data_IF_601652880752
#
_entry.id   IF_601652880752
#
_cell.length_a   1.000
_cell.length_b   1.000
_cell.length_c   1.000
_cell.angle_alpha   90.00
_cell.angle_beta   90.00
_cell.angle_gamma   90.00
#
_symmetry.space_group_name_H-M   'P 1'
#
loop_
_entity.id
_entity.type
_entity.pdbx_description
1 polymer ?
#
# COMPACT_ATOMS: atom_id res chain seq x y z
N UNK A 1 21.34 35.81 15.78
CA UNK A 1 22.38 34.41 15.59
C UNK A 1 21.08 33.53 16.22
N UNK A 2 20.08 33.39 17.28
CA UNK A 2 19.11 32.47 17.13
C UNK A 2 18.03 32.86 16.57
N UNK A 3 17.39 33.59 16.41
CA UNK A 3 15.97 34.38 15.33
C UNK A 3 16.54 33.89 14.10
N UNK A 4 18.11 34.13 13.36
CA UNK A 4 18.28 33.91 12.69
C UNK A 4 18.58 32.05 12.26
N UNK A 5 18.95 31.71 12.88
CA UNK A 5 19.20 30.28 13.03
C UNK A 5 17.72 29.34 13.15
N UNK A 6 16.33 30.28 13.62
CA UNK A 6 15.26 29.89 13.90
C UNK A 6 14.64 29.95 11.99
N UNK A 7 14.84 31.14 11.90
CA UNK A 7 14.68 31.70 10.28
C UNK A 7 15.07 30.54 9.16
N UNK A 8 16.40 30.02 9.46
CA UNK A 8 17.03 28.82 8.55
C UNK A 8 16.42 27.86 8.27
N UNK A 9 15.93 27.52 9.76
CA UNK A 9 15.46 26.27 9.84
C UNK A 9 13.93 26.06 9.87
N UNK A 10 13.60 27.04 8.92
CA UNK A 10 12.32 27.24 8.26
C UNK A 10 12.08 26.99 6.93
N UNK A 11 13.29 27.34 6.44
CA UNK A 11 13.89 27.28 5.05
C UNK A 11 14.15 26.23 4.55
N UNK A 12 14.80 25.61 5.01
CA UNK A 12 15.45 23.74 4.88
C UNK A 12 14.52 22.90 4.35
N UNK A 13 12.85 23.51 5.22
CA UNK A 13 11.88 22.50 4.85
C UNK A 13 10.64 22.99 4.19
N UNK A 14 10.94 23.90 3.18
CA UNK A 14 10.06 24.08 2.19
C UNK A 14 10.19 22.93 1.08
N UNK A 15 9.41 22.03 1.29
CA UNK A 15 8.53 21.11 0.12
C UNK A 15 7.42 22.47 -0.14
N UNK A 16 7.68 22.76 -1.77
CA UNK A 16 6.76 23.42 -2.23
C UNK A 16 5.15 22.46 -2.22
N UNK A 17 4.74 22.28 -1.61
CA UNK A 17 3.63 21.46 -1.69
C UNK A 17 2.64 22.07 -0.62
N UNK A 18 1.15 23.01 -1.33
CA UNK A 18 0.37 23.88 -0.75
C UNK A 18 -0.75 23.06 0.30
N UNK A 19 -0.62 21.39 0.24
CA UNK A 19 -1.21 20.36 1.01
C UNK A 19 -0.56 20.22 2.13
N UNK A 20 0.61 20.85 2.64
CA UNK A 20 1.62 20.42 3.86
C UNK A 20 0.93 21.18 5.03
N UNK A 21 0.48 22.96 4.51
CA UNK A 21 0.15 23.84 5.66
C UNK A 21 -0.95 23.44 6.28
N UNK A 22 -2.51 22.91 5.36
CA UNK A 22 -3.22 22.21 6.47
C UNK A 22 -3.00 21.35 7.42
N UNK A 23 -2.10 20.42 7.16
CA UNK A 23 -1.89 19.52 7.99
C UNK A 23 -0.71 19.66 9.37
N UNK A 24 -0.06 20.81 9.62
CA UNK A 24 0.23 21.42 10.34
C UNK A 24 0.04 22.17 11.53
N UNK A 25 -1.34 22.26 11.90
CA UNK A 25 -1.83 22.79 13.15
C UNK A 25 -1.91 21.77 13.94
N UNK A 26 -0.86 21.33 14.69
CA UNK A 26 -0.70 20.04 15.52
C UNK A 26 -0.97 20.94 16.97
N UNK A 27 -2.14 21.27 17.41
CA UNK A 27 -2.07 21.37 19.01
C UNK A 27 -2.35 19.96 19.50
N UNK A 28 -1.52 20.40 20.84
CA UNK A 28 -0.97 19.30 21.47
C UNK A 28 -2.03 18.75 22.46
N UNK A 29 -3.13 19.33 23.03
CA UNK A 29 -4.62 19.03 23.21
C UNK A 29 -5.20 17.61 22.62
N UNK A 30 -4.99 17.90 21.22
CA UNK A 30 -5.44 16.43 20.37
C UNK A 30 -4.98 15.22 20.45
N UNK A 31 -4.18 14.98 20.99
CA UNK A 31 -3.25 13.73 21.23
C UNK A 31 -3.40 13.07 22.24
N UNK A 32 -3.34 13.35 23.67
CA UNK A 32 -3.85 13.07 24.56
C UNK A 32 -5.49 13.01 24.96
N UNK A 33 -6.60 12.07 25.48
CA UNK A 33 -7.35 12.29 25.52
C UNK A 33 -7.32 12.74 27.25
N UNK A 34 -8.00 13.53 27.56
CA UNK A 34 -8.29 14.57 28.38
C UNK A 34 -8.80 13.55 29.83
N UNK A 35 -7.90 13.47 30.89
CA UNK A 35 -7.73 12.60 32.31
C UNK A 35 -9.21 12.90 32.58
N UNK A 36 -10.04 13.56 32.86
CA UNK A 36 -11.17 14.10 33.23
C UNK A 36 -12.00 13.68 32.09
N UNK A 37 -11.88 13.30 30.76
CA UNK A 37 -12.95 13.25 29.90
C UNK A 37 -14.12 11.75 29.96
N UNK A 38 -15.34 11.80 30.12
CA UNK A 38 -16.55 11.00 30.89
C UNK A 38 -16.22 9.59 30.16
N UNK A 39 -15.96 8.84 31.26
CA UNK A 39 -16.08 6.98 30.56
C UNK A 39 -17.30 6.51 30.30
N UNK A 40 -16.62 5.91 28.92
CA UNK A 40 -17.25 5.94 28.09
C UNK A 40 -18.21 6.03 26.69
N UNK A 41 -17.49 8.32 27.31
CA UNK A 41 -18.20 8.90 26.12
C UNK A 41 -17.16 9.04 24.67
N UNK A 42 -17.48 8.53 23.13
CA UNK A 42 -16.86 8.70 22.25
C UNK A 42 -15.53 9.27 22.02
N UNK A 43 -14.12 9.83 22.02
CA UNK A 43 -13.12 10.82 21.64
C UNK A 43 -12.23 10.42 20.55
N UNK A 44 -12.12 11.93 19.97
CA UNK A 44 -11.00 11.30 18.71
C UNK A 44 -12.05 11.42 17.51
N UNK A 45 -11.12 11.67 16.63
CA UNK A 45 -11.34 11.18 15.29
C UNK A 45 -10.53 9.90 14.76
N UNK A 46 -10.79 9.35 13.72
CA UNK A 46 -10.65 7.99 13.11
C UNK A 46 -10.81 8.45 11.64
N UNK A 47 -9.30 8.49 10.97
CA UNK A 47 -9.61 8.48 9.46
C UNK A 47 -9.41 7.07 8.96
N UNK A 48 -9.41 6.50 8.31
CA UNK A 48 -9.75 5.05 7.28
C UNK A 48 -9.78 5.24 5.96
N UNK A 49 -8.85 4.44 5.19
CA UNK A 49 -8.35 4.75 3.81
C UNK A 49 -7.54 3.26 3.79
N UNK A 50 -7.80 2.66 2.62
CA UNK A 50 -6.95 1.64 1.52
C UNK A 50 -6.35 2.49 0.35
N UNK A 51 -4.95 2.07 0.18
CA UNK A 51 -3.96 1.88 -0.83
C UNK A 51 -3.70 0.80 -1.44
N UNK A 52 -2.45 1.02 -2.52
CA UNK A 52 -2.15 -0.15 -2.89
C UNK A 52 -0.14 0.37 -3.65
N UNK A 53 0.20 -1.15 -3.31
CA UNK A 53 1.65 -0.57 -3.38
C UNK A 53 2.21 -1.66 -4.80
N UNK A 54 2.60 -0.91 -5.84
CA UNK A 54 2.77 -1.84 -6.90
C UNK A 54 3.89 -2.65 -6.89
N UNK A 55 3.73 -4.07 -7.20
CA UNK A 55 4.81 -4.87 -7.37
C UNK A 55 5.57 -4.84 -8.29
N UNK A 56 7.19 -4.40 -8.47
CA UNK A 56 7.78 -4.96 -9.50
C UNK A 56 7.72 -6.00 -10.24
N UNK A 57 6.65 -5.99 -11.23
CA UNK A 57 6.80 -6.90 -12.34
C UNK A 57 6.94 -6.37 -13.82
N UNK A 58 7.19 -7.07 -14.39
CA UNK A 58 6.54 -7.18 -16.02
C UNK A 58 5.18 -7.28 -16.29
N UNK A 59 4.10 -7.11 -16.95
CA UNK A 59 3.07 -7.57 -17.53
C UNK A 59 3.15 -9.07 -17.85
N UNK A 60 2.17 -9.80 -16.64
CA UNK A 60 2.60 -11.16 -17.56
C UNK A 60 0.98 -11.25 -18.50
N UNK A 61 1.97 -12.09 -19.32
CA UNK A 61 1.14 -13.44 -20.17
C UNK A 61 1.28 -14.42 -19.98
N UNK A 62 0.55 -15.33 -20.37
CA UNK A 62 0.67 -17.08 -19.94
C UNK A 62 1.73 -17.36 -20.42
N UNK A 63 1.88 -17.11 -21.92
CA UNK A 63 2.78 -17.59 -22.75
C UNK A 63 4.76 -17.02 -22.28
N UNK A 64 4.39 -16.16 -22.00
CA UNK A 64 5.57 -15.54 -20.72
C UNK A 64 6.30 -16.35 -19.79
N UNK A 65 5.18 -16.54 -19.08
CA UNK A 65 5.46 -16.93 -17.70
C UNK A 65 6.05 -18.92 -18.09
N UNK A 66 5.18 -18.90 -18.98
CA UNK A 66 5.74 -20.31 -19.74
C UNK A 66 6.70 -20.96 -19.85
N UNK A 67 7.19 -19.91 -20.60
CA UNK A 67 8.76 -19.81 -21.42
C UNK A 67 9.71 -19.78 -20.21
N UNK A 68 9.53 -18.36 -19.43
CA UNK A 68 10.24 -18.50 -18.39
C UNK A 68 10.54 -19.96 -17.69
N UNK A 69 9.00 -20.81 -17.09
CA UNK A 69 9.04 -21.78 -16.27
C UNK A 69 10.00 -22.65 -17.36
N UNK A 70 9.81 -22.84 -18.44
CA UNK A 70 10.54 -23.61 -19.03
C UNK A 70 12.15 -23.44 -19.49
N UNK A 71 12.26 -22.03 -19.65
CA UNK A 71 14.11 -22.10 -19.45
C UNK A 71 14.08 -22.82 -17.71
N UNK A 72 13.71 -22.10 -16.71
CA UNK A 72 13.88 -21.94 -15.46
C UNK A 72 13.99 -23.32 -15.39
N UNK A 73 13.37 -24.47 -15.43
CA UNK A 73 13.53 -26.06 -15.48
C UNK A 73 14.42 -26.54 -16.22
N UNK A 74 14.79 -25.68 -17.33
CA UNK A 74 16.00 -26.45 -18.04
C UNK A 74 17.33 -26.71 -17.54
N UNK A 75 17.61 -25.21 -16.72
CA UNK A 75 18.49 -24.80 -16.20
C UNK A 75 18.79 -25.66 -14.28
N UNK A 76 17.68 -26.41 -14.16
CA UNK A 76 17.03 -27.18 -13.03
C UNK A 76 18.01 -28.93 -13.67
N UNK A 77 17.14 -29.19 -14.75
CA UNK A 77 17.81 -30.15 -15.37
C UNK A 77 19.05 -30.10 -15.29
N UNK A 78 20.15 -29.33 -15.86
CA UNK A 78 21.27 -29.50 -16.41
C UNK A 78 21.60 -29.67 -15.01
N UNK A 79 21.45 -28.20 -13.80
CA UNK A 79 22.33 -28.41 -12.63
C UNK A 79 21.98 -30.29 -12.06
N UNK A 80 20.90 -30.36 -11.82
CA UNK A 80 20.77 -32.09 -11.66
C UNK A 80 21.58 -33.56 -12.22
N UNK A 81 21.99 -32.81 -13.75
CA UNK A 81 22.74 -33.91 -14.47
C UNK A 81 23.72 -33.67 -14.17
N UNK A 82 24.80 -32.70 -13.70
CA UNK A 82 26.18 -32.45 -13.27
C UNK A 82 26.03 -33.37 -12.11
N UNK A 83 25.36 -33.54 -11.07
CA UNK A 83 26.10 -34.27 -10.10
C UNK A 83 26.28 -35.73 -10.31
N UNK A 84 25.74 -36.48 -11.32
CA UNK A 84 26.54 -37.87 -11.93
C UNK A 84 26.11 -38.16 -13.46
N UNK A 85 27.23 -38.55 -14.20
CA UNK A 85 27.43 -38.65 -15.71
C UNK A 85 25.80 -39.33 -16.24
N UNK A 86 25.55 -40.64 -15.44
CA UNK A 86 24.86 -41.44 -15.59
C UNK A 86 23.53 -40.75 -15.95
N UNK A 87 22.93 -39.48 -15.16
CA UNK A 87 21.65 -38.87 -15.15
C UNK A 87 21.20 -37.91 -16.68
N UNK A 88 22.69 -37.65 -17.57
CA UNK A 88 21.94 -37.39 -18.72
C UNK A 88 21.49 -38.01 -19.52
N UNK A 89 21.40 -39.39 -19.76
CA UNK A 89 19.93 -40.29 -20.16
C UNK A 89 18.65 -39.79 -19.98
N UNK A 90 18.58 -39.17 -18.89
CA UNK A 90 16.82 -38.74 -18.49
C UNK A 90 16.71 -37.30 -18.83
N UNK A 91 17.67 -36.33 -19.80
CA UNK A 91 17.41 -35.19 -20.22
C UNK A 91 15.93 -35.26 -20.94
N UNK A 92 15.48 -33.90 -21.20
CA UNK A 92 14.54 -34.49 -22.55
C UNK A 92 15.13 -34.04 -23.71
N UNK A 93 14.65 -35.12 -25.21
CA UNK A 93 15.01 -34.77 -26.24
C UNK A 93 14.30 -33.60 -27.32
N UNK A 94 14.69 -32.50 -26.90
CA UNK A 94 13.77 -31.67 -27.98
C UNK A 94 15.05 -30.33 -28.14
N UNK A 95 14.54 -29.73 -28.74
CA UNK A 95 15.52 -28.05 -29.48
C UNK A 95 15.16 -27.32 -28.91
N UNK A 96 15.83 -26.94 -27.75
CA UNK A 96 15.73 -25.45 -26.88
C UNK A 96 15.40 -24.56 -27.32
N UNK A 97 16.52 -24.16 -29.14
CA UNK A 97 16.63 -23.33 -29.56
C UNK A 97 14.88 -23.18 -30.51
N UNK A 98 14.52 -24.46 -30.98
CA UNK A 98 12.96 -24.58 -31.22
C UNK A 98 11.89 -23.69 -30.58
N UNK A 99 12.11 -24.35 -29.20
CA UNK A 99 11.55 -24.02 -28.62
C UNK A 99 10.92 -22.48 -28.34
N UNK A 100 12.65 -21.84 -27.85
CA UNK A 100 12.27 -20.24 -27.53
C UNK A 100 11.94 -19.68 -29.16
N UNK A 101 11.87 -20.16 -29.92
CA UNK A 101 11.89 -19.57 -31.55
C UNK A 101 9.93 -19.71 -31.91
N UNK A 102 9.87 -20.85 -30.67
CA UNK A 102 7.78 -20.58 -30.44
C UNK A 102 7.24 -19.35 -30.01
N UNK A 103 8.20 -19.29 -29.02
CA UNK A 103 7.89 -18.26 -27.99
C UNK A 103 7.82 -17.03 -28.88
N UNK A 104 9.21 -16.75 -29.30
CA UNK A 104 9.46 -15.26 -29.68
C UNK A 104 8.76 -15.31 -31.45
N UNK A 105 8.00 -16.26 -32.22
CA UNK A 105 7.26 -16.42 -33.05
C UNK A 105 5.85 -15.18 -32.48
N UNK A 106 5.30 -15.54 -31.54
CA UNK A 106 4.11 -14.37 -31.08
C UNK A 106 4.28 -13.55 -30.08
N UNK A 107 5.62 -13.29 -29.62
CA UNK A 107 6.19 -12.41 -28.48
C UNK A 107 6.68 -11.15 -29.38
N UNK A 108 7.21 -11.50 -30.60
CA UNK A 108 7.97 -10.36 -31.59
C UNK A 108 6.30 -9.82 -32.20
N UNK A 109 5.34 -10.13 -31.90
CA UNK A 109 4.04 -9.72 -32.84
C UNK A 109 3.08 -8.32 -31.75
N UNK A 110 3.15 -7.25 -32.54
CA UNK A 110 2.13 -6.21 -31.95
C UNK A 110 0.86 -6.99 -31.88
N UNK A 111 0.18 -7.54 -32.55
CA UNK A 111 -0.70 -8.04 -32.62
C UNK A 111 -1.01 -9.61 -32.96
N UNK A 112 -0.62 -10.60 -32.60
CA UNK A 112 -0.78 -11.96 -32.79
C UNK A 112 -2.20 -12.68 -32.34
N UNK A 113 -2.54 -13.34 -33.47
CA UNK A 113 -3.96 -13.52 -33.57
C UNK A 113 -4.15 -14.83 -32.86
N UNK A 114 -4.96 -14.78 -31.94
CA UNK A 114 -5.24 -15.63 -31.03
C UNK A 114 -5.24 -17.10 -30.98
N UNK A 115 -5.50 -17.39 -32.46
CA UNK A 115 -5.23 -19.18 -32.41
C UNK A 115 -3.76 -19.56 -32.42
N UNK A 116 -2.96 -18.64 -32.79
CA UNK A 116 -1.71 -18.39 -32.98
C UNK A 116 -0.95 -18.42 -31.50
N UNK A 117 -1.36 -17.63 -30.47
CA UNK A 117 -1.05 -17.30 -28.97
C UNK A 117 -1.57 -18.38 -28.54
N UNK A 118 -2.96 -19.38 -28.72
CA UNK A 118 -3.27 -20.29 -28.04
C UNK A 118 -2.24 -22.05 -28.87
N UNK A 119 -2.01 -22.00 -29.46
CA UNK A 119 -0.68 -22.81 -30.62
C UNK A 119 0.57 -22.93 -29.71
N UNK A 120 1.03 -21.75 -29.40
CA UNK A 120 2.16 -21.54 -28.74
C UNK A 120 2.14 -21.58 -27.46
N UNK A 121 0.87 -21.15 -26.40
CA UNK A 121 0.96 -21.76 -25.32
C UNK A 121 0.90 -23.25 -25.03
N UNK A 122 -0.05 -23.99 -25.72
CA UNK A 122 -0.01 -25.55 -26.10
C UNK A 122 1.48 -25.88 -25.82
N UNK A 123 2.60 -25.61 -26.81
CA UNK A 123 3.68 -26.41 -27.15
C UNK A 123 4.65 -25.42 -25.72
N UNK A 124 4.57 -24.41 -25.40
CA UNK A 124 5.34 -24.44 -24.03
C UNK A 124 5.25 -25.49 -22.83
N UNK A 125 3.61 -25.75 -22.96
CA UNK A 125 3.19 -26.14 -22.10
C UNK A 125 3.59 -27.82 -22.29
N UNK A 126 3.63 -28.32 -23.20
CA UNK A 126 3.94 -29.91 -24.00
C UNK A 126 5.59 -29.92 -23.70
N UNK A 127 6.32 -28.90 -23.65
CA UNK A 127 8.00 -28.38 -23.55
C UNK A 127 8.15 -28.56 -21.26
N UNK A 128 7.30 -27.89 -20.95
CA UNK A 128 7.18 -28.26 -19.51
C UNK A 128 7.27 -29.19 -19.05
N UNK A 129 5.82 -29.69 -19.15
CA UNK A 129 5.74 -31.30 -18.93
C UNK A 129 6.50 -32.05 -19.39
N UNK A 130 7.50 -32.16 -20.29
CA UNK A 130 8.30 -32.83 -20.24
C UNK A 130 9.73 -33.24 -19.93
N UNK A 131 10.12 -31.35 -19.13
CA UNK A 131 10.85 -30.89 -18.04
C UNK A 131 10.49 -31.47 -16.72
N UNK A 132 9.17 -31.43 -16.14
CA UNK A 132 8.73 -31.87 -15.26
C UNK A 132 9.34 -33.26 -14.80
N UNK A 133 9.08 -34.14 -16.01
CA UNK A 133 8.40 -35.95 -16.02
C UNK A 133 10.23 -35.54 -16.22
N UNK A 134 11.07 -34.96 -16.72
CA UNK A 134 12.61 -35.46 -16.58
C UNK A 134 13.30 -35.00 -15.08
N UNK A 135 12.75 -34.14 -14.34
CA UNK A 135 13.39 -33.98 -13.13
C UNK A 135 12.24 -35.01 -12.30
N UNK A 136 11.52 -35.12 -12.32
CA UNK A 136 11.10 -36.64 -11.81
C UNK A 136 11.81 -38.07 -11.70
N UNK A 137 12.11 -37.86 -13.15
CA UNK A 137 12.81 -39.03 -12.89
C UNK A 137 14.32 -39.18 -12.94
N UNK A 138 15.11 -37.94 -13.04
CA UNK A 138 16.09 -37.96 -12.26
C UNK A 138 16.08 -38.09 -10.85
N UNK A 139 15.27 -37.41 -10.32
CA UNK A 139 14.85 -37.89 -8.71
C UNK A 139 14.53 -39.07 -8.26
N UNK A 140 14.03 -39.65 -9.43
CA UNK A 140 13.74 -41.59 -8.91
C UNK A 140 15.12 -42.08 -9.44
N UNK A 141 16.02 -41.31 -9.99
CA UNK A 141 17.00 -42.12 -10.27
C UNK A 141 18.36 -42.10 -8.86
N UNK A 142 17.60 -41.42 -7.89
CA UNK A 142 18.99 -40.78 -6.91
C UNK A 142 19.24 -39.36 -7.03
N UNK A 143 18.87 -38.76 -7.72
CA UNK A 143 19.65 -36.93 -7.89
C UNK A 143 18.60 -36.42 -6.60
N UNK A 144 19.58 -35.65 -5.68
CA UNK A 144 19.85 -34.85 -4.81
C UNK A 144 19.26 -33.38 -4.94
N UNK A 145 18.06 -33.12 -5.22
CA UNK A 145 17.60 -31.65 -4.65
C UNK A 145 17.65 -30.62 -3.83
N UNK A 146 17.96 -30.78 -3.06
CA UNK A 146 19.21 -29.85 -1.69
C UNK A 146 20.37 -29.45 -2.12
N UNK A 147 21.15 -30.25 -3.31
CA UNK A 147 22.20 -29.95 -3.75
C UNK A 147 21.93 -28.37 -4.77
N UNK A 148 20.46 -28.40 -5.24
CA UNK A 148 19.93 -27.03 -5.86
C UNK A 148 20.17 -25.68 -4.97
N UNK A 149 20.02 -24.64 -5.36
CA UNK A 149 20.26 -23.26 -4.87
C UNK A 149 18.88 -23.13 -4.43
N UNK A 150 18.35 -22.80 -3.29
CA UNK A 150 17.15 -22.37 -2.88
C UNK A 150 16.37 -21.66 -3.72
N UNK A 151 16.76 -20.51 -4.02
CA UNK A 151 15.83 -19.74 -5.39
C UNK A 151 15.15 -20.87 -6.40
N UNK A 152 15.98 -22.01 -6.54
CA UNK A 152 15.32 -22.74 -7.52
C UNK A 152 14.24 -24.23 -7.18
N UNK A 153 15.14 -24.81 -6.11
CA UNK A 153 14.17 -25.41 -5.26
C UNK A 153 12.32 -24.94 -5.24
N UNK A 154 12.94 -23.55 -4.52
CA UNK A 154 11.44 -22.75 -4.11
C UNK A 154 10.48 -22.15 -5.54
N UNK A 155 11.54 -21.97 -6.51
CA UNK A 155 11.11 -21.61 -8.39
C UNK A 155 10.09 -23.04 -8.88
N UNK A 156 10.94 -24.35 -8.58
CA UNK A 156 10.72 -25.56 -8.89
C UNK A 156 8.62 -25.66 -8.53
N UNK A 157 8.33 -25.70 -6.81
CA UNK A 157 7.35 -25.70 -6.47
C UNK A 157 6.25 -25.10 -6.95
N UNK A 158 6.70 -23.52 -7.38
CA UNK A 158 5.72 -22.10 -7.85
C UNK A 158 5.57 -22.84 -9.54
N UNK A 159 6.45 -23.33 -10.36
CA UNK A 159 6.48 -24.03 -11.80
C UNK A 159 5.38 -24.77 -11.64
N UNK A 160 5.72 -25.82 -10.74
CA UNK A 160 4.47 -27.24 -10.68
C UNK A 160 3.48 -26.59 -10.70
N UNK A 161 2.94 -25.88 -9.74
CA UNK A 161 1.65 -25.22 -9.78
C UNK A 161 0.81 -24.10 -10.97
N UNK A 162 2.01 -23.41 -11.32
CA UNK A 162 2.12 -22.70 -12.73
C UNK A 162 1.73 -24.04 -13.83
N UNK A 163 2.09 -24.90 -14.19
CA UNK A 163 2.17 -25.55 -15.06
C UNK A 163 0.43 -26.38 -14.70
N UNK A 164 0.21 -26.79 -13.23
CA UNK A 164 -1.14 -27.04 -13.16
C UNK A 164 -2.60 -26.14 -13.78
N UNK A 165 -2.04 -24.69 -13.21
CA UNK A 165 -3.15 -23.73 -13.62
C UNK A 165 -3.30 -23.60 -14.72
N UNK A 166 -2.07 -23.84 -15.87
CA UNK A 166 -1.80 -23.38 -16.95
C UNK A 166 -2.93 -24.48 -18.07
N UNK A 167 -2.42 -25.83 -17.35
CA UNK A 167 -3.26 -26.52 -17.97
C UNK A 167 -4.76 -26.68 -17.95
N UNK A 168 -5.20 -26.60 -16.50
CA UNK A 168 -6.71 -26.19 -16.19
C UNK A 168 -7.59 -24.88 -17.06
N UNK A 169 -6.75 -23.64 -17.59
CA UNK A 169 -7.08 -22.58 -18.35
C UNK A 169 -7.10 -22.91 -19.79
N UNK A 170 -6.45 -23.65 -20.47
CA UNK A 170 -6.43 -24.21 -21.70
C UNK A 170 -7.63 -25.05 -22.14
N UNK A 171 -7.52 -26.22 -21.27
CA UNK A 171 -7.65 -27.30 -21.68
C UNK A 171 -9.50 -27.77 -21.28
N UNK A 172 -9.77 -27.10 -20.21
CA UNK A 172 -10.86 -26.34 -19.49
C UNK A 172 -12.04 -24.87 -19.82
N UNK A 173 -10.74 -24.28 -20.36
CA UNK A 173 -11.75 -23.40 -21.40
C UNK A 173 -12.01 -22.41 -20.33
N UNK A 174 -11.40 -22.30 -18.88
CA UNK A 174 -11.39 -21.24 -18.17
C UNK A 174 -10.65 -19.72 -18.18
N UNK A 175 -11.39 -18.72 -18.07
CA UNK A 175 -10.94 -17.64 -17.75
C UNK A 175 -10.31 -17.03 -16.87
N UNK A 176 -10.43 -17.49 -15.74
CA UNK A 176 -9.75 -17.07 -14.44
C UNK A 176 -9.68 -18.54 -13.35
N UNK A 177 -9.02 -18.32 -12.40
CA UNK A 177 -8.79 -19.30 -11.91
C UNK A 177 -8.67 -18.82 -10.73
N UNK A 178 -8.61 -19.36 -9.04
CA UNK A 178 -8.29 -18.56 -8.15
C UNK A 178 -6.98 -18.63 -7.79
N UNK A 179 -6.14 -17.88 -6.93
CA UNK A 179 -5.11 -17.90 -6.44
C UNK A 179 -3.67 -17.98 -7.93
N UNK A 180 -4.42 -17.26 -8.95
CA UNK A 180 -3.01 -17.14 -9.91
C UNK A 180 -2.09 -16.80 -10.03
N UNK A 181 -0.68 -17.76 -10.32
CA UNK A 181 0.23 -17.12 -10.61
C UNK A 181 0.67 -15.83 -11.44
N UNK A 182 0.93 -14.87 -11.43
CA UNK A 182 1.50 -13.92 -12.35
C UNK A 182 2.88 -14.07 -12.37
N UNK A 183 3.62 -14.23 -11.88
CA UNK A 183 5.26 -13.95 -11.60
C UNK A 183 5.71 -15.32 -10.50
N UNK A 184 6.88 -15.51 -11.49
CA UNK A 184 7.31 -16.95 -10.41
C UNK A 184 8.20 -16.95 -9.63
N UNK A 185 8.81 -14.81 -9.33
CA UNK A 185 9.64 -15.00 -8.30
C UNK A 185 8.94 -14.41 -7.13
N UNK A 186 8.23 -13.74 -7.89
CA UNK A 186 7.04 -12.59 -6.60
C UNK A 186 5.90 -13.72 -6.95
N UNK A 187 5.60 -14.97 -6.02
CA UNK A 187 4.78 -15.73 -6.64
C UNK A 187 3.46 -15.49 -5.63
N UNK A 188 3.50 -14.37 -4.43
CA UNK A 188 2.77 -14.12 -3.77
C UNK A 188 1.76 -13.22 -4.38
N UNK A 189 2.05 -11.94 -5.44
CA UNK A 189 1.41 -11.17 -6.01
C UNK A 189 0.53 -11.73 -7.41
N UNK A 190 -0.92 -11.19 -6.51
CA UNK A 190 -1.85 -11.10 -7.50
C UNK A 190 -2.34 -10.15 -8.34
N UNK A 191 -3.20 -10.67 -9.50
CA UNK A 191 -4.48 -9.57 -10.39
C UNK A 191 -4.99 -9.40 -9.30
N UNK A 192 -5.18 -7.67 -9.34
CA UNK A 192 -6.21 -6.72 -8.55
C UNK A 192 -7.24 -5.91 -9.98
N UNK A 193 -8.36 -6.22 -9.84
CA UNK A 193 -9.47 -5.79 -11.08
C UNK A 193 -9.71 -4.10 -9.93
N UNK A 194 -9.29 -3.43 -10.89
CA UNK A 194 -9.81 -1.59 -10.42
C UNK A 194 -10.50 -1.02 -11.17
N UNK A 195 -11.00 -1.48 -12.38
CA UNK A 195 -11.31 -0.80 -13.29
C UNK A 195 -11.28 0.70 -14.14
N UNK A 196 -9.79 0.81 -13.65
CA UNK A 196 -9.41 2.20 -14.02
C UNK A 196 -9.44 2.27 -15.67
N UNK A 197 -9.71 3.28 -16.09
CA UNK A 197 -9.44 3.45 -17.82
C UNK A 197 -8.01 3.17 -18.37
N UNK A 198 -7.22 3.15 -17.43
CA UNK A 198 -5.89 3.05 -18.43
C UNK A 198 -5.62 1.68 -17.92
N UNK A 199 -5.37 0.83 -17.04
CA UNK A 199 -5.62 -0.38 -16.34
C UNK A 199 -6.67 -1.24 -16.01
N UNK A 200 -7.34 -2.22 -16.60
CA UNK A 200 -8.13 -3.24 -15.88
C UNK A 200 -7.77 -3.81 -14.53
N UNK A 201 -6.35 -4.19 -14.88
CA UNK A 201 -5.90 -5.31 -13.68
C UNK A 201 -4.35 -4.83 -13.55
N UNK A 202 -4.32 -4.51 -12.43
CA UNK A 202 -2.97 -4.27 -11.54
C UNK A 202 -2.19 -5.49 -10.52
N UNK A 203 -1.17 -5.46 -10.01
CA UNK A 203 -0.38 -6.19 -9.67
C UNK A 203 0.15 -5.79 -8.74
N UNK A 204 -0.09 -5.69 -7.72
CA UNK A 204 -0.03 -4.73 -6.03
C UNK A 204 -0.56 -5.50 -5.10
N UNK A 205 0.45 -5.06 -3.55
CA UNK A 205 -0.07 -4.87 -2.28
C UNK A 205 -1.33 -4.33 -1.94
N UNK A 206 -2.46 -4.25 -1.32
CA UNK A 206 -3.56 -3.53 -1.09
C UNK A 206 -2.92 -3.48 0.53
N UNK A 207 -3.25 -2.15 0.74
CA UNK A 207 -2.99 -1.87 2.61
C UNK A 207 -4.03 -1.04 2.94
N UNK A 208 -4.38 -1.33 4.38
CA UNK A 208 -5.24 -0.99 4.89
C UNK A 208 -4.97 -0.04 6.13
N UNK A 209 -5.04 1.18 6.19
CA UNK A 209 -4.68 2.26 7.31
C UNK A 209 -5.52 3.08 7.33
N UNK A 210 -5.15 2.96 9.07
CA UNK A 210 -5.78 4.25 9.90
C UNK A 210 -5.01 5.57 10.01
N UNK A 211 -5.13 6.69 10.17
CA UNK A 211 -4.50 7.66 10.63
C UNK A 211 -5.50 8.55 11.87
N UNK A 212 -4.60 8.83 12.96
CA UNK A 212 -5.29 9.31 14.24
C UNK A 212 -3.90 10.11 14.75
N UNK A 213 -4.24 11.43 14.88
CA UNK A 213 -3.79 12.34 15.62
C UNK A 213 -2.64 12.81 14.55
N UNK A 214 -2.66 12.60 13.22
CA UNK A 214 -1.98 12.78 12.32
C UNK A 214 -0.54 11.46 12.14
N UNK A 215 -0.61 10.60 13.05
CA UNK A 215 -0.16 9.24 12.98
C UNK A 215 -0.86 8.13 11.91
N UNK A 216 -0.03 7.38 10.94
CA UNK A 216 -0.47 6.54 10.18
C UNK A 216 0.01 5.17 11.01
N UNK A 217 -1.33 4.36 10.96
CA UNK A 217 -1.31 2.92 11.32
C UNK A 217 -1.82 2.06 10.37
N UNK A 218 -0.55 1.36 10.15
CA UNK A 218 -0.46 0.35 9.09
C UNK A 218 -1.45 -1.39 10.12
N UNK A 219 -2.72 -1.13 9.44
CA UNK A 219 -3.68 -2.30 9.79
C UNK A 219 -3.75 -4.13 9.19
N UNK A 220 -3.36 -3.73 7.89
CA UNK A 220 -3.29 -4.87 6.91
C UNK A 220 -2.79 -4.77 5.46
N UNK A 221 -2.20 -6.01 5.45
CA UNK A 221 -1.23 -5.79 4.34
C UNK A 221 -1.89 -7.04 3.38
N UNK A 222 -2.45 -6.75 2.15
CA UNK A 222 -2.73 -7.92 1.73
C UNK A 222 -2.65 -8.00 -0.02
N UNK A 223 -2.19 -9.44 -0.44
CA UNK A 223 -1.39 -9.75 -1.95
C UNK A 223 -3.30 -9.81 -2.40
N UNK A 224 -3.87 -10.57 -1.86
CA UNK A 224 -5.49 -10.94 -2.69
C UNK A 224 -6.23 -9.95 -2.68
N UNK A 225 -6.89 -9.63 -3.83
CA UNK A 225 -8.44 -8.72 -3.58
C UNK A 225 -9.20 -9.05 -2.37
N UNK A 226 -9.53 -7.96 -1.34
CA UNK A 226 -10.72 -7.81 -0.56
C UNK A 226 -11.26 -6.54 -0.57
N UNK A 227 -12.32 -6.75 0.07
CA UNK A 227 -13.13 -5.77 0.06
C UNK A 227 -12.46 -4.87 1.62
N UNK A 228 -12.22 -3.79 1.39
CA UNK A 228 -11.84 -2.57 2.34
C UNK A 228 -12.51 -2.29 3.00
N UNK A 229 -13.84 -1.76 3.21
CA UNK A 229 -15.21 -2.11 4.02
C UNK A 229 -15.28 -2.73 4.91
N UNK A 230 -14.64 -4.41 4.97
CA UNK A 230 -14.87 -4.92 5.65
C UNK A 230 -13.69 -4.75 6.70
N UNK A 231 -12.55 -3.80 7.08
CA UNK A 231 -11.72 -3.25 7.86
C UNK A 231 -11.78 -2.55 8.84
N UNK A 232 -12.96 -1.21 8.30
CA UNK A 232 -13.84 -0.19 9.47
C UNK A 232 -13.69 -0.60 10.53
N UNK A 233 -14.76 -1.74 11.08
CA UNK A 233 -14.83 -2.08 12.04
C UNK A 233 -13.60 -2.71 13.02
N UNK A 234 -13.05 -3.43 12.56
CA UNK A 234 -11.70 -3.81 13.18
C UNK A 234 -10.81 -3.22 13.75
N UNK A 235 -10.61 -1.64 12.81
CA UNK A 235 -9.90 -0.59 13.03
C UNK A 235 -10.56 0.27 14.34
N UNK A 236 -11.96 0.47 14.24
CA UNK A 236 -12.59 0.97 15.62
C UNK A 236 -12.51 0.32 16.57
N UNK A 237 -12.80 -0.89 16.71
CA UNK A 237 -12.15 -2.09 18.17
C UNK A 237 -11.11 -1.75 18.14
N UNK A 238 -9.88 -1.68 17.34
CA UNK A 238 -8.67 -1.52 17.81
C UNK A 238 -8.36 0.00 18.57
N UNK A 239 -8.88 0.93 18.22
CA UNK A 239 -8.81 2.26 18.63
C UNK A 239 -9.32 2.34 20.33
N UNK A 240 -10.82 1.18 20.37
CA UNK A 240 -11.42 1.47 21.46
C UNK A 240 -10.26 0.63 22.47
N UNK A 241 -9.80 -0.24 22.02
CA UNK A 241 -8.73 -0.72 23.13
C UNK A 241 -7.43 0.11 23.22
N UNK A 242 -7.03 0.80 22.45
CA UNK A 242 -6.28 1.57 23.21
C UNK A 242 -6.39 2.72 23.51
N UNK A 243 -7.59 3.49 23.12
CA UNK A 243 -7.79 4.50 23.99
C UNK A 243 -8.88 4.32 25.20
N UNK A 244 -9.75 2.95 25.33
CA UNK A 244 -10.92 2.93 26.09
C UNK A 244 -11.70 3.31 25.95
N UNK A 245 -12.00 4.04 24.54
CA UNK A 245 -13.27 4.52 23.94
C UNK A 245 -12.88 4.56 22.48
N UNK A 246 -14.38 3.64 21.87
CA UNK A 246 -14.73 4.40 20.77
C UNK A 246 -14.58 5.61 19.87
N UNK A 247 -14.18 6.07 18.78
CA UNK A 247 -13.82 7.23 18.37
C UNK A 247 -15.34 8.40 18.41
N UNK A 248 -15.16 9.57 18.13
CA UNK A 248 -16.46 10.37 18.37
C UNK A 248 -16.93 10.28 16.82
N UNK A 249 -15.82 10.32 15.54
CA UNK A 249 -16.22 10.77 14.56
C UNK A 249 -15.09 9.71 13.44
N UNK A 250 -15.84 9.00 12.55
CA UNK A 250 -15.35 8.27 11.56
C UNK A 250 -15.11 8.56 10.24
N UNK A 251 -13.91 9.22 9.82
CA UNK A 251 -13.73 9.53 8.37
C UNK A 251 -12.95 8.67 7.28
N UNK A 252 -14.35 8.04 5.81
CA UNK A 252 -13.94 7.00 5.31
C UNK A 252 -14.62 7.18 3.65
N UNK A 253 -14.34 7.34 2.96
CA UNK A 253 -14.65 6.75 1.82
C UNK A 253 -15.48 6.43 1.59
N UNK A 254 -16.56 6.65 0.29
CA UNK A 254 -17.93 6.34 0.30
C UNK A 254 -18.23 4.47 0.15
N UNK A 255 -16.96 3.85 -0.27
CA UNK A 255 -17.17 2.38 0.14
C UNK A 255 -17.59 1.65 1.16
N UNK A 256 -16.64 2.74 2.43
CA UNK A 256 -16.99 2.10 4.05
C UNK A 256 -18.62 2.45 3.96
N UNK A 257 -19.20 2.75 3.19
CA UNK A 257 -20.45 3.64 4.09
C UNK A 257 -21.47 2.51 3.76
N UNK A 258 -20.90 1.23 3.74
CA UNK A 258 -21.94 -0.04 3.85
C UNK A 258 -23.32 -0.01 4.88
N UNK A 259 -24.21 -1.02 4.99
CA UNK A 259 -25.22 -0.99 5.91
C UNK A 259 -24.67 -1.67 7.57
N UNK A 260 -23.71 -2.47 6.91
CA UNK A 260 -23.27 -3.01 8.47
C UNK A 260 -22.34 -2.24 9.11
N UNK A 261 -21.41 -1.71 8.22
CA UNK A 261 -20.59 -0.83 9.01
C UNK A 261 -21.50 0.85 10.08
N UNK A 262 -22.47 1.19 8.89
CA UNK A 262 -23.38 2.31 9.48
C UNK A 262 -24.64 1.80 10.93
N UNK A 263 -24.83 0.42 10.72
CA UNK A 263 -25.42 0.41 12.03
C UNK A 263 -24.32 -0.11 13.50
N UNK A 264 -22.47 -0.63 12.59
CA UNK A 264 -22.28 -0.93 13.81
C UNK A 264 -21.85 0.66 14.86
N UNK A 265 -21.57 2.14 13.31
CA UNK A 265 -21.17 3.28 14.26
C UNK A 265 -22.54 3.82 14.77
N UNK A 266 -23.79 3.38 14.70
CA UNK A 266 -25.26 4.10 15.07
C UNK A 266 -25.26 3.17 16.37
N UNK A 267 -24.75 2.09 16.91
CA UNK A 267 -25.01 1.13 17.98
C UNK A 267 -24.06 1.85 18.92
N UNK A 268 -22.52 1.77 18.52
CA UNK A 268 -21.58 2.74 19.23
C UNK A 268 -21.44 3.97 19.31
N UNK A 269 -22.43 4.91 19.06
CA UNK A 269 -22.76 6.30 19.26
C UNK A 269 -21.29 6.99 18.34
N UNK A 270 -20.97 6.18 16.94
CA UNK A 270 -19.44 6.68 16.46
C UNK A 270 -20.47 7.63 15.29
N UNK A 271 -20.27 9.13 14.79
CA UNK A 271 -21.12 9.70 13.45
C UNK A 271 -19.53 9.17 12.68
N UNK A 272 -19.85 8.34 11.51
CA UNK A 272 -19.14 8.05 10.62
C UNK A 272 -19.40 8.87 9.46
N UNK A 273 -18.46 9.56 8.61
CA UNK A 273 -18.55 10.60 7.46
C UNK A 273 -19.53 10.56 6.38
N UNK A 274 -19.87 10.97 5.39
CA UNK A 274 -20.60 11.22 4.01
C UNK A 274 -21.71 11.57 4.49
N UNK A 275 -22.80 11.39 2.80
CA UNK A 275 -24.04 11.32 3.15
C UNK A 275 -25.04 10.65 3.88
N UNK A 276 -25.90 11.06 4.64
CA UNK A 276 -27.02 10.32 5.10
C UNK A 276 -28.07 9.96 3.95
N UNK A 277 -28.39 8.95 4.57
CA UNK A 277 -29.54 7.93 3.89
C UNK A 277 -30.83 8.55 3.79
N UNK A 278 -32.14 8.38 2.48
CA UNK A 278 -32.99 9.05 3.05
C UNK A 278 -32.93 10.73 2.32
N UNK A 279 -34.00 11.31 2.20
CA UNK A 279 -34.51 12.11 1.39
C UNK A 279 -33.83 13.64 2.71
N UNK A 280 -33.29 14.47 2.00
CA UNK A 280 -32.25 15.35 2.14
C UNK A 280 -33.41 16.43 3.55
N UNK A 281 -32.62 16.80 4.30
CA UNK A 281 -33.29 17.89 5.09
C UNK A 281 -34.44 18.77 4.60
N UNK A 282 -35.80 19.07 5.02
CA UNK A 282 -36.73 20.31 4.55
C UNK A 282 -36.30 21.59 4.39
N UNK A 283 -35.40 21.60 5.88
CA UNK A 283 -34.98 23.10 6.23
C UNK A 283 -33.78 23.14 5.66
N UNK A 284 -33.73 24.79 5.02
CA UNK A 284 -32.27 24.83 4.59
C UNK A 284 -31.46 25.23 5.75
N UNK A 285 -30.81 25.57 6.84
CA UNK A 285 -30.48 25.63 7.62
C UNK A 285 -29.44 24.78 8.12
N UNK A 286 -30.36 23.38 8.45
CA UNK A 286 -29.76 22.06 8.40
C UNK A 286 -29.37 20.97 7.41
N UNK A 287 -29.70 21.56 6.51
CA UNK A 287 -29.38 21.30 4.68
C UNK A 287 -27.88 21.82 4.05
N UNK A 288 -27.25 23.38 5.35
CA UNK A 288 -26.44 24.06 4.69
C UNK A 288 -25.69 23.34 5.93
N UNK A 289 -25.15 23.56 7.38
CA UNK A 289 -25.02 22.88 8.36
C UNK A 289 -24.00 21.20 7.53
N UNK A 290 -25.10 20.35 7.39
CA UNK A 290 -24.55 19.06 6.79
C UNK A 290 -23.98 18.97 6.07
N UNK A 291 -24.16 20.08 4.32
CA UNK A 291 -23.04 20.47 3.88
C UNK A 291 -21.91 20.76 4.49
N UNK A 292 -21.59 22.12 4.79
CA UNK A 292 -20.53 21.81 5.90
C UNK A 292 -19.77 20.97 6.77
N UNK A 293 -20.34 20.35 7.03
CA UNK A 293 -19.45 19.06 7.99
C UNK A 293 -19.33 18.14 6.85
N UNK A 294 -20.10 18.18 6.15
CA UNK A 294 -19.45 16.49 4.95
C UNK A 294 -18.09 17.37 4.48
N UNK A 295 -18.23 18.71 3.72
CA UNK A 295 -17.12 19.25 3.55
C UNK A 295 -15.56 19.02 4.20
N UNK A 296 -16.33 19.12 5.87
CA UNK A 296 -14.95 19.47 7.05
C UNK A 296 -13.87 18.22 6.80
N UNK A 297 -15.82 17.08 6.77
CA UNK A 297 -14.48 15.16 7.01
C UNK A 297 -14.15 14.93 5.68
N UNK A 298 -14.29 15.59 4.29
CA UNK A 298 -13.83 14.81 3.26
C UNK A 298 -12.25 15.93 3.68
N UNK A 299 -12.40 16.85 4.01
CA UNK A 299 -10.98 17.48 4.50
C UNK A 299 -9.93 16.97 5.28
N UNK A 300 -10.52 16.41 6.31
CA UNK A 300 -9.93 15.69 7.24
C UNK A 300 -9.57 14.29 6.74
N UNK A 301 -10.16 13.29 6.00
CA UNK A 301 -9.80 12.65 4.80
C UNK A 301 -8.69 12.80 3.77
N UNK A 302 -8.50 13.85 3.66
CA UNK A 302 -6.93 14.32 3.00
C UNK A 302 -5.72 14.41 3.71
N UNK A 303 -6.01 14.20 5.14
CA UNK A 303 -4.53 13.78 5.52
C UNK A 303 -4.15 12.06 5.56
N UNK A 304 -5.25 11.29 5.11
CA UNK A 304 -4.49 9.92 4.94
C UNK A 304 -4.54 9.55 3.03
N UNK A 305 -4.80 10.89 2.46
CA UNK A 305 -4.38 10.91 1.39
C UNK A 305 -2.48 11.09 1.11
N UNK A 306 -2.91 12.33 2.18
CA UNK A 306 -1.85 12.77 2.32
C UNK A 306 -0.41 12.19 2.62
N UNK A 307 -0.64 10.89 3.45
CA UNK A 307 0.17 9.94 4.07
C UNK A 307 0.21 9.02 2.98
N UNK A 308 -0.10 8.45 2.47
CA UNK A 308 0.12 7.92 0.91
C UNK A 308 0.74 8.51 0.13
N UNK A 309 1.00 9.94 -0.37
CA UNK A 309 1.21 10.49 -0.88
C UNK A 309 2.87 10.22 -0.76
N UNK A 310 2.73 10.98 1.10
CA UNK A 310 4.10 10.49 1.65
C UNK A 310 5.57 9.35 1.27
N UNK A 311 4.46 8.50 1.81
CA UNK A 311 5.08 7.06 1.34
C UNK A 311 5.25 6.38 0.29
N UNK A 312 4.58 6.76 -0.76
CA UNK A 312 4.89 6.52 -2.34
C UNK A 312 6.30 7.33 -2.96
N UNK A 313 6.04 9.08 -2.69
CA UNK A 313 7.59 9.72 -3.08
C UNK A 313 8.20 9.50 -1.65
N UNK A 314 8.20 9.45 -0.85
CA UNK A 314 9.91 9.66 0.21
C UNK A 314 10.26 7.87 0.55
N UNK A 315 9.29 7.38 0.80
CA UNK A 315 9.46 5.91 1.26
C UNK A 315 9.54 4.82 0.44
N UNK A 316 9.49 4.83 -1.06
CA UNK A 316 9.84 4.41 -2.27
C UNK A 316 8.71 2.84 -2.09
N UNK A 317 7.44 3.29 -1.64
CA UNK A 317 6.57 2.61 -1.70
C UNK A 317 5.15 2.79 -3.56
N UNK A 318 5.96 3.45 -4.04
CA UNK A 318 5.65 3.86 -5.60
C UNK A 318 5.87 2.47 -6.36
N UNK A 319 6.72 1.31 -5.78
CA UNK A 319 7.25 0.23 -6.13
C UNK A 319 7.97 -0.75 -5.63
N UNK A 320 7.61 -1.72 -5.29
CA UNK A 320 7.83 -2.81 -4.28
C UNK A 320 9.01 -3.49 -5.03
N UNK A 321 10.69 -3.34 -4.55
CA UNK A 321 11.03 -4.41 -5.26
C UNK A 321 11.59 -5.47 -4.53
N UNK A 322 11.65 -5.83 -3.60
CA UNK A 322 11.66 -6.67 -2.41
C UNK A 322 10.84 -8.00 -3.27
N UNK A 323 11.65 -9.10 -3.73
CA UNK A 323 10.89 -10.33 -3.85
C UNK A 323 10.51 -11.40 -3.44
N UNK A 324 10.74 -11.17 -2.07
CA UNK A 324 10.06 -12.17 -1.07
C UNK A 324 9.14 -11.47 -0.58
N UNK A 325 7.95 -12.54 -0.16
CA UNK A 325 6.28 -11.79 0.61
C UNK A 325 6.97 -11.49 1.56
N UNK A 326 7.54 -11.68 2.67
CA UNK A 326 7.68 -11.46 4.18
C UNK A 326 9.09 -10.08 3.96
N UNK A 327 9.87 -9.90 2.70
CA UNK A 327 10.42 -9.19 2.84
C UNK A 327 9.88 -7.70 2.15
N UNK A 328 8.76 -8.02 1.29
CA UNK A 328 7.73 -6.60 0.98
C UNK A 328 6.83 -6.40 1.71
N UNK A 329 6.39 -7.14 2.75
CA UNK A 329 5.42 -6.89 4.06
C UNK A 329 6.23 -6.45 5.02
N UNK A 330 7.66 -6.44 5.37
CA UNK A 330 8.61 -5.32 6.09
C UNK A 330 8.77 -3.75 5.54
N UNK A 331 9.38 -4.02 4.18
CA UNK A 331 9.53 -3.02 3.62
C UNK A 331 8.42 -1.74 3.68
N UNK A 332 7.34 -2.48 3.47
CA UNK A 332 5.98 -1.70 3.55
C UNK A 332 5.79 -1.48 5.03
N UNK A 333 5.93 -1.92 5.73
CA UNK A 333 5.90 -1.52 7.60
C UNK A 333 6.86 -0.75 8.11
N UNK A 334 8.13 -0.90 7.53
CA UNK A 334 9.38 -0.40 8.32
C UNK A 334 8.68 1.36 7.04
N UNK A 335 8.28 1.83 5.97
CA UNK A 335 8.11 2.76 5.75
C UNK A 335 7.13 3.72 6.34
N UNK A 336 5.77 3.13 7.14
CA UNK A 336 5.13 3.43 8.14
C UNK A 336 5.70 4.14 9.50
N UNK A 337 6.49 3.22 9.78
CA UNK A 337 6.98 3.15 11.34
C UNK A 337 8.12 4.23 11.33
N UNK A 338 8.98 4.53 9.63
CA UNK A 338 9.90 5.60 9.64
C UNK A 338 9.23 6.62 9.39
N UNK A 339 8.01 7.07 8.70
CA UNK A 339 6.86 8.00 8.61
C UNK A 339 6.59 8.33 10.13
N UNK A 340 6.15 7.86 10.85
CA UNK A 340 5.35 7.92 12.15
C UNK A 340 6.36 8.79 12.61
N UNK A 341 7.89 7.93 13.16
CA UNK A 341 9.20 8.40 13.58
C UNK A 341 9.79 9.74 13.36
N UNK A 342 9.56 9.90 12.02
CA UNK A 342 10.33 11.52 11.55
C UNK A 342 8.97 12.48 11.67
N UNK A 343 8.10 11.99 12.34
CA UNK A 343 6.96 13.20 12.87
C UNK A 343 7.00 13.51 14.01
N UNK A 344 7.34 12.29 14.78
CA UNK A 344 7.91 12.41 16.32
C UNK A 344 9.03 13.13 16.45
N UNK A 345 10.09 13.33 15.83
CA UNK A 345 11.59 14.01 15.38
C UNK A 345 11.21 15.09 15.25
N UNK A 346 10.17 15.31 14.06
CA UNK A 346 9.64 16.95 14.52
C UNK A 346 8.93 17.87 15.46
N UNK A 347 8.15 16.85 15.73
CA UNK A 347 7.20 17.75 17.29
C UNK A 347 8.61 17.76 18.50
N UNK A 348 9.31 17.05 18.33
CA UNK A 348 10.36 17.29 19.35
C UNK A 348 11.41 17.73 19.15
N UNK A 349 11.76 18.70 17.81
CA UNK A 349 12.07 19.52 17.47
C UNK A 349 11.73 20.92 17.63
N UNK A 350 10.07 21.20 17.19
CA UNK A 350 9.24 22.01 17.48
C UNK A 350 9.38 22.49 19.26
N UNK A 351 8.83 21.62 20.13
CA UNK A 351 9.08 21.35 21.57
C UNK A 351 10.44 22.17 21.94
N UNK A 352 11.46 21.95 21.63
CA UNK A 352 12.96 22.30 21.63
C UNK A 352 13.38 23.35 21.18
N UNK A 353 12.96 24.05 20.25
CA UNK A 353 12.67 25.17 20.12
C UNK A 353 11.94 26.24 20.29
N UNK A 354 10.60 25.86 20.96
CA UNK A 354 9.88 26.65 21.80
C UNK A 354 10.12 26.90 23.18
N UNK A 355 11.06 25.86 23.61
CA UNK A 355 11.20 25.77 24.72
C UNK A 355 12.54 26.85 25.14
N UNK A 356 13.00 26.67 23.83
CA UNK A 356 14.56 27.66 23.90
C UNK A 356 14.10 29.14 23.89
N UNK A 357 13.25 29.01 22.91
CA UNK A 357 12.47 30.62 22.50
C UNK A 357 11.91 31.41 23.58
N UNK A 358 11.21 30.50 24.58
CA UNK A 358 10.47 31.07 25.88
C UNK A 358 11.57 30.92 26.77
N UNK A 359 12.80 30.28 27.15
CA UNK A 359 14.03 30.40 27.84
C UNK A 359 14.84 31.51 28.14
N UNK A 360 14.90 32.07 26.32
CA UNK A 360 15.93 33.52 25.94
C UNK A 360 14.91 34.53 25.79
N UNK A 361 13.56 34.31 25.83
CA UNK A 361 12.19 35.39 26.05
C UNK A 361 12.54 35.62 27.87
N UNK A 362 12.56 34.68 28.78
CA UNK A 362 12.71 34.94 29.77
C UNK A 362 13.42 35.67 30.66
N UNK A 363 15.09 35.71 29.94
CA UNK A 363 16.17 36.47 30.16
C UNK A 363 16.62 37.47 29.54
N UNK A 364 15.76 38.01 28.66
CA UNK A 364 15.67 39.11 28.10
C UNK A 364 14.31 39.41 27.51
N UNK A 365 13.35 40.21 28.75
CA UNK A 365 12.14 40.27 28.31
C UNK A 365 11.91 41.71 27.20
N UNK A 366 12.82 42.29 27.64
CA UNK A 366 13.19 43.84 26.61
C UNK A 366 12.51 43.50 25.36
N UNK A 367 14.05 41.95 24.44
CA UNK A 367 13.88 41.35 23.25
C UNK A 367 12.64 41.45 22.64
N UNK A 368 11.69 40.67 23.72
CA UNK A 368 10.60 40.68 23.27
C UNK A 368 9.10 41.67 22.63
N UNK A 369 9.88 42.77 23.86
CA UNK A 369 8.91 44.13 23.00
C UNK A 369 9.02 44.82 21.91
N UNK A 370 10.93 44.01 21.06
CA UNK A 370 11.75 44.68 20.06
C UNK A 370 10.53 43.62 18.79
N UNK A 371 10.82 42.73 18.98
CA UNK A 371 10.33 41.44 18.36
C UNK A 371 8.52 42.03 17.82
N UNK A 372 7.62 41.92 19.08
CA UNK A 372 6.49 42.29 18.94
C UNK A 372 5.76 43.27 18.53
N UNK A 373 6.98 44.52 18.52
CA UNK A 373 6.49 46.23 18.66
C UNK A 373 6.01 46.18 16.87
N UNK A 374 6.12 45.08 16.07
CA UNK A 374 5.91 45.64 14.78
C UNK A 374 4.12 45.27 14.36
N UNK A 375 4.15 44.09 15.28
CA UNK A 375 2.48 43.18 15.59
C UNK A 375 1.57 44.50 16.14
N UNK A 376 1.88 44.81 17.01
CA UNK A 376 1.07 45.50 17.71
C UNK A 376 0.71 47.13 17.25
N UNK A 377 2.06 47.96 16.64
CA UNK A 377 1.54 48.67 15.39
C UNK A 377 0.80 48.83 14.37
N UNK A 378 0.40 47.43 13.60
CA UNK A 378 -0.38 46.89 12.70
C UNK A 378 -1.31 47.16 13.63
N UNK A 379 -1.98 46.62 14.44
CA UNK A 379 -3.26 46.17 15.40
C UNK A 379 -4.01 47.75 15.65
N UNK A 380 -2.73 48.90 15.68
CA UNK A 380 -3.01 49.95 16.38
C UNK A 380 -3.94 50.91 14.88
N UNK A 381 -2.58 50.74 13.78
CA UNK A 381 -3.31 51.73 12.79
C UNK A 381 -4.61 50.85 12.07
N UNK A 382 -5.04 49.89 12.07
CA UNK A 382 -6.46 49.76 11.35
C UNK A 382 -7.57 50.10 12.54
N UNK A 383 -7.58 50.45 13.80
CA UNK A 383 -8.25 51.32 14.77
C UNK A 383 -8.95 53.19 14.11
N UNK A 384 -7.95 53.49 13.43
CA UNK A 384 -7.65 54.47 12.95
C UNK A 384 -8.81 55.25 11.52
N UNK A 385 -8.92 53.68 10.55
CA UNK A 385 -9.82 53.80 9.54
C UNK A 385 -11.10 53.69 9.37
N UNK A 386 -11.58 53.64 10.79
CA UNK A 386 -13.03 53.56 11.20
C UNK A 386 -13.97 54.35 11.86
N UNK A 387 -13.66 56.05 11.06
CA UNK A 387 -14.41 57.37 11.37
C UNK A 387 -15.09 58.25 9.83
#
# INVERSE_FOLDING_TARGET
MVIEAIARLSDDDESDDPDDDAANQLSLDNFVKPADWPEGKPWGTLTVDASCTPADITYPTDLKLLNEARESTERIIDDLCEQHSGFRKHKPRYDRGKARAVFLSVAKQKKPRRRKIKAAIRRQLDYLQRNLEAIDALIASGAVLSSLKAHWWNKLLVISELHRQQTILLYARRRSIPDRIVNLVQSQVRPMVRGKARAAVEFEAKISVSVRNGFAFLHRISWDPYNEAEDLIAQAKKYKQEYGCYPERICADRIYLNTKNRNFCTRNKIRLSGKRLGRPPKDPEISAAHKQQVSADQRKRNEVEGCFGTVKRKYSLNLIMARLSKGAETLISMAFVVMCAEKILRLLRLFFVTVCAWFYAWQRPDALLEVFRPIWQLEMDDSLIAV
#
